data_IF_438078713432
#
_entry.id   IF_438078713432
#
_cell.length_a   1.000
_cell.length_b   1.000
_cell.length_c   1.000
_cell.angle_alpha   90.00
_cell.angle_beta   90.00
_cell.angle_gamma   90.00
#
_symmetry.space_group_name_H-M   'P 1'
#
loop_
_entity.id
_entity.type
_entity.pdbx_description
1 polymer ?
#
# COMPACT_ATOMS: atom_id res chain seq x y z
N UNK A 1 10.78 -2.74 -27.11
CA UNK A 1 8.59 -2.50 -26.87
C UNK A 1 9.27 -1.84 -25.20
N UNK A 2 8.55 -0.66 -24.75
CA UNK A 2 8.05 -0.12 -24.08
C UNK A 2 7.19 -1.87 -23.01
N UNK A 3 7.61 -2.59 -22.50
CA UNK A 3 6.89 -3.30 -21.71
C UNK A 3 6.27 -2.58 -20.10
N UNK A 4 5.10 -2.55 -20.93
CA UNK A 4 3.80 -1.48 -20.30
C UNK A 4 3.72 -2.03 -19.14
N UNK A 5 3.68 -4.01 -19.45
CA UNK A 5 3.30 -4.26 -18.33
C UNK A 5 4.19 -5.32 -16.88
N UNK A 6 4.18 -4.31 -16.26
CA UNK A 6 5.40 -4.47 -14.73
C UNK A 6 4.61 -5.51 -14.00
N UNK A 7 5.30 -6.37 -13.63
CA UNK A 7 4.69 -7.31 -12.61
C UNK A 7 3.97 -6.95 -11.28
N UNK A 8 2.48 -7.10 -11.09
CA UNK A 8 2.14 -6.68 -9.61
C UNK A 8 2.77 -7.56 -9.63
N UNK A 9 3.84 -6.68 -7.62
CA UNK A 9 4.03 -7.27 -6.47
C UNK A 9 2.93 -7.31 -5.50
N UNK A 10 1.43 -6.89 -5.77
CA UNK A 10 0.54 -6.79 -4.41
C UNK A 10 -0.59 -7.34 -4.87
N UNK A 11 -0.98 -7.85 -6.75
CA UNK A 11 -2.56 -8.80 -6.84
C UNK A 11 -1.96 -9.80 -6.45
N UNK A 12 -1.63 -10.47 -6.01
CA UNK A 12 -1.65 -11.86 -5.70
C UNK A 12 -1.70 -11.78 -4.69
N UNK A 13 -0.79 -11.41 -3.13
CA UNK A 13 -1.19 -11.26 -2.17
C UNK A 13 -2.52 -10.11 -1.28
N UNK A 14 -3.44 -9.70 -2.48
CA UNK A 14 -4.82 -9.35 -1.68
C UNK A 14 -5.42 -10.11 -2.85
N UNK A 15 -5.40 -10.53 -3.61
CA UNK A 15 -6.24 -11.87 -4.24
C UNK A 15 -6.38 -13.04 -3.28
N UNK A 16 -5.04 -13.63 -2.02
CA UNK A 16 -5.58 -14.76 -1.74
C UNK A 16 -6.14 -14.39 -0.42
N UNK A 17 -5.38 -13.00 0.28
CA UNK A 17 -6.81 -12.23 1.25
C UNK A 17 -8.20 -12.45 1.38
N UNK A 18 -8.00 -11.81 0.23
CA UNK A 18 -9.90 -12.00 -0.67
C UNK A 18 -10.12 -13.42 -0.52
N UNK A 19 -9.99 -14.59 -0.99
CA UNK A 19 -10.31 -16.02 -0.85
C UNK A 19 -10.38 -16.14 0.60
N UNK A 20 -9.13 -15.77 1.67
CA UNK A 20 -9.40 -16.30 2.98
C UNK A 20 -10.44 -15.41 3.62
N UNK A 21 -10.72 -14.11 3.60
CA UNK A 21 -11.55 -13.26 4.35
C UNK A 21 -13.19 -13.35 3.99
N UNK A 22 -13.10 -13.90 2.55
CA UNK A 22 -14.49 -14.26 2.17
C UNK A 22 -14.87 -15.37 2.09
N UNK A 23 -14.12 -16.27 3.18
CA UNK A 23 -14.31 -17.30 3.60
C UNK A 23 -14.50 -18.79 2.50
N UNK A 24 -13.75 -18.32 0.91
CA UNK A 24 -14.06 -19.11 0.01
C UNK A 24 -13.17 -20.21 -0.03
N UNK A 25 -13.18 -21.41 0.59
CA UNK A 25 -12.23 -22.46 0.64
C UNK A 25 -12.37 -23.33 -0.18
N UNK A 26 -13.60 -23.79 -0.46
CA UNK A 26 -14.06 -24.31 -1.67
C UNK A 26 -13.32 -24.15 -3.34
N UNK A 27 -13.15 -22.80 -3.10
CA UNK A 27 -12.52 -22.08 -4.35
C UNK A 27 -11.11 -22.19 -3.94
N UNK A 28 -10.56 -22.35 -3.39
CA UNK A 28 -8.66 -22.65 -3.00
C UNK A 28 -8.91 -24.06 -2.81
N UNK A 29 -9.66 -25.10 -2.37
CA UNK A 29 -9.52 -26.19 -3.15
C UNK A 29 -9.48 -27.06 -4.06
N UNK A 30 -10.23 -26.50 -5.33
CA UNK A 30 -10.72 -26.53 -6.05
C UNK A 30 -9.55 -26.24 -7.36
N UNK A 31 -8.94 -25.03 -7.06
CA UNK A 31 -8.11 -23.91 -7.78
C UNK A 31 -6.62 -24.41 -7.33
N UNK A 32 -6.28 -25.20 -6.28
CA UNK A 32 -5.06 -25.10 -5.59
C UNK A 32 -3.95 -25.77 -6.58
N UNK A 33 -3.98 -26.26 -7.44
CA UNK A 33 -2.69 -26.14 -8.14
C UNK A 33 -2.52 -25.36 -9.39
N UNK A 34 -3.43 -24.21 -9.65
CA UNK A 34 -3.56 -23.31 -10.30
C UNK A 34 -2.76 -22.00 -9.67
N UNK A 35 -3.01 -21.94 -8.40
CA UNK A 35 -2.96 -21.38 -7.37
C UNK A 35 -1.44 -21.21 -6.95
N UNK A 36 -0.95 -22.55 -6.52
CA UNK A 36 0.30 -22.77 -6.61
C UNK A 36 1.40 -22.11 -7.41
N UNK A 37 1.25 -23.01 -8.88
CA UNK A 37 1.77 -22.64 -9.93
C UNK A 37 1.55 -20.80 -9.79
N UNK A 38 1.17 -19.96 -9.96
CA UNK A 38 0.88 -18.67 -9.56
C UNK A 38 1.95 -17.91 -8.57
N UNK A 39 1.92 -18.84 -7.12
CA UNK A 39 2.77 -18.45 -6.23
C UNK A 39 3.92 -18.92 -7.02
N UNK A 40 4.05 -19.97 -7.40
CA UNK A 40 5.94 -20.30 -7.94
C UNK A 40 6.52 -19.09 -9.39
N UNK A 41 5.71 -18.88 -9.95
CA UNK A 41 5.47 -18.10 -11.26
C UNK A 41 5.92 -16.33 -10.38
N UNK A 42 5.54 -16.12 -9.22
CA UNK A 42 5.76 -14.63 -8.53
C UNK A 42 6.79 -14.71 -7.66
N UNK A 43 6.91 -15.65 -7.52
CA UNK A 43 8.04 -15.82 -6.28
C UNK A 43 9.43 -15.58 -7.41
N UNK A 44 8.93 -16.51 -8.97
CA UNK A 44 10.22 -16.59 -9.53
C UNK A 44 10.92 -15.30 -10.30
N UNK A 45 9.76 -14.26 -10.57
CA UNK A 45 9.28 -12.69 -11.00
C UNK A 45 10.23 -12.07 -9.94
N UNK A 46 9.38 -11.93 -8.53
CA UNK A 46 9.37 -10.74 -7.47
C UNK A 46 10.61 -10.97 -6.99
N UNK A 47 10.55 -12.39 -6.06
CA UNK A 47 11.74 -12.58 -5.36
C UNK A 47 13.33 -12.97 -5.52
N UNK A 48 14.18 -11.97 -4.50
CA UNK A 48 15.66 -12.14 -4.95
C UNK A 48 15.64 -13.14 -3.57
N UNK A 49 16.39 -14.92 -4.44
CA UNK A 49 17.02 -15.52 -2.83
C UNK A 49 18.10 -15.07 -2.00
N UNK A 50 19.18 -14.48 -2.87
CA UNK A 50 20.48 -14.16 -2.36
C UNK A 50 20.10 -12.91 -1.20
N UNK A 51 19.14 -12.08 -1.52
CA UNK A 51 19.19 -11.00 -0.28
C UNK A 51 17.52 -11.13 0.16
N UNK A 52 17.00 -12.33 0.18
CA UNK A 52 15.41 -12.57 0.96
C UNK A 52 14.70 -11.00 0.70
N UNK A 53 15.16 -10.44 -0.50
CA UNK A 53 14.30 -9.59 -0.93
C UNK A 53 13.66 -9.23 -2.35
N UNK A 54 12.92 -7.98 -2.60
CA UNK A 54 11.99 -7.96 -3.34
C UNK A 54 13.38 -7.89 -4.56
N UNK A 55 13.75 -8.13 -5.66
CA UNK A 55 14.12 -7.90 -6.88
C UNK A 55 14.93 -6.82 -7.31
N UNK A 56 16.02 -5.77 -7.08
CA UNK A 56 16.40 -4.42 -7.19
C UNK A 56 16.70 -4.67 -8.80
N UNK A 57 16.84 -3.00 -9.08
CA UNK A 57 16.97 -2.93 -10.70
C UNK A 57 15.51 -3.06 -11.20
N UNK A 58 14.39 -3.24 -10.72
CA UNK A 58 13.33 -3.72 -11.99
C UNK A 58 11.93 -3.26 -11.63
N UNK A 59 11.37 -2.60 -12.22
CA UNK A 59 10.31 -1.97 -12.09
C UNK A 59 8.93 -2.50 -11.94
N UNK A 60 8.37 -2.40 -11.09
CA UNK A 60 6.76 -3.44 -10.32
C UNK A 60 6.00 -2.22 -10.69
N UNK A 61 5.00 -2.79 -10.85
CA UNK A 61 3.10 -2.23 -10.98
C UNK A 61 2.80 -2.11 -9.53
N UNK A 62 3.18 -1.42 -8.64
CA UNK A 62 2.56 -1.99 -6.99
C UNK A 62 1.90 -0.36 -6.78
N UNK A 63 1.42 0.03 -5.14
CA UNK A 63 0.78 0.99 -5.13
C UNK A 63 0.80 2.04 -5.47
N UNK A 64 2.27 2.32 -5.83
CA UNK A 64 3.12 3.70 -6.38
C UNK A 64 3.40 3.46 -7.87
N UNK A 65 2.67 2.91 -8.43
CA UNK A 65 3.20 2.79 -9.92
C UNK A 65 4.05 3.35 -10.96
N UNK A 66 3.61 4.73 -10.33
CA UNK A 66 4.15 6.15 -11.33
C UNK A 66 5.56 6.30 -11.12
N UNK A 67 6.19 5.74 -9.96
CA UNK A 67 7.68 5.67 -9.36
C UNK A 67 8.65 4.25 -9.09
N UNK A 68 9.84 4.89 -9.99
CA UNK A 68 10.83 3.77 -9.84
C UNK A 68 11.02 3.76 -8.45
N UNK A 69 10.90 2.52 -8.01
CA UNK A 69 11.78 2.32 -6.50
C UNK A 69 12.78 1.14 -6.49
N UNK A 70 13.53 0.94 -5.24
CA UNK A 70 14.72 0.28 -5.44
C UNK A 70 14.50 -0.96 -4.32
N UNK A 71 13.68 -1.76 -4.19
CA UNK A 71 13.18 -2.80 -3.48
C UNK A 71 12.28 -2.04 -2.13
N UNK A 72 10.98 -1.92 -2.51
CA UNK A 72 10.55 -1.14 -1.92
C UNK A 72 9.84 -1.86 -0.49
N UNK A 73 10.10 -0.65 0.48
CA UNK A 73 9.37 -1.21 1.88
C UNK A 73 7.92 -1.92 1.32
N UNK A 74 7.43 -1.51 0.39
CA UNK A 74 5.55 -1.69 0.40
C UNK A 74 5.68 -3.03 -0.43
N UNK A 75 6.54 -3.36 -1.34
CA UNK A 75 6.50 -4.71 -2.12
C UNK A 75 7.24 -5.81 -1.10
N UNK A 76 8.01 -5.88 -0.64
CA UNK A 76 8.47 -6.32 0.57
C UNK A 76 7.36 -7.10 1.57
N UNK A 77 6.62 -6.06 1.83
CA UNK A 77 6.01 -6.18 2.95
C UNK A 77 4.10 -7.06 2.10
N UNK A 78 4.59 -6.80 0.43
CA UNK A 78 3.40 -7.34 -0.20
C UNK A 78 4.44 -9.06 -0.20
N UNK A 79 5.37 -9.57 -0.24
CA UNK A 79 5.78 -10.78 -0.24
C UNK A 79 5.45 -11.31 1.14
N UNK A 80 6.08 -10.68 2.53
CA UNK A 80 5.58 -10.97 3.52
C UNK A 80 4.10 -11.53 3.62
N UNK A 81 3.60 -10.48 3.37
CA UNK A 81 1.52 -11.03 3.07
C UNK A 81 1.10 -12.03 2.63
N UNK A 82 2.08 -12.05 1.32
CA UNK A 82 1.74 -13.73 0.35
C UNK A 82 2.22 -14.46 1.43
N UNK A 83 3.43 -14.79 2.08
CA UNK A 83 4.12 -15.94 2.71
C UNK A 83 2.99 -16.11 4.04
N UNK A 84 2.72 -15.26 4.94
CA UNK A 84 0.84 -15.44 5.50
C UNK A 84 0.44 -16.01 4.74
N UNK A 85 -0.45 -15.32 3.64
CA UNK A 85 -1.67 -16.05 3.47
C UNK A 85 -1.86 -17.17 2.78
N UNK A 86 -0.28 -17.67 2.22
CA UNK A 86 -0.01 -19.21 1.97
C UNK A 86 -0.15 -20.44 3.67
N UNK A 87 0.10 -19.63 4.39
CA UNK A 87 0.26 -20.88 5.50
C UNK A 87 -1.26 -20.64 6.04
N UNK A 88 -1.92 -19.54 5.74
CA UNK A 88 -3.26 -19.66 6.30
C UNK A 88 -4.70 -20.20 5.18
N UNK A 89 -4.03 -20.62 4.10
CA UNK A 89 -4.94 -21.53 3.41
C UNK A 89 -4.23 -22.50 2.74
N UNK A 90 -3.38 -23.39 3.58
CA UNK A 90 -2.78 -24.36 3.51
C UNK A 90 -2.22 -24.89 2.02
N UNK A 91 -1.65 -23.18 1.63
CA UNK A 91 -1.03 -23.90 -0.08
C UNK A 91 0.41 -24.21 0.16
N UNK A 92 1.45 -24.79 -0.67
CA UNK A 92 2.55 -24.53 -0.70
C UNK A 92 3.20 -23.21 -0.81
N UNK A 93 4.31 -23.01 0.68
CA UNK A 93 4.75 -21.93 0.85
C UNK A 93 6.41 -21.67 0.89
N UNK A 94 6.69 -21.02 -0.57
CA UNK A 94 7.96 -20.81 -0.44
C UNK A 94 9.01 -20.18 -0.39
N UNK A 95 8.25 -19.66 0.44
CA UNK A 95 8.44 -18.33 1.49
C UNK A 95 8.80 -18.77 2.99
N UNK A 96 8.16 -19.50 3.35
CA UNK A 96 8.22 -20.26 5.02
C UNK A 96 9.07 -20.00 5.66
N UNK A 97 10.41 -19.99 5.44
CA UNK A 97 11.73 -20.26 5.85
C UNK A 97 12.34 -18.71 6.33
N UNK A 98 11.88 -17.57 5.75
CA UNK A 98 12.03 -16.30 5.39
C UNK A 98 11.35 -15.72 6.98
N UNK A 99 12.08 -14.70 8.06
CA UNK A 99 12.07 -13.91 8.72
C UNK A 99 11.70 -12.60 8.30
N UNK A 100 10.20 -12.56 8.04
CA UNK A 100 9.76 -11.02 7.51
C UNK A 100 10.03 -9.93 8.38
N UNK A 101 9.60 -10.15 9.29
CA UNK A 101 9.78 -9.19 10.15
C UNK A 101 11.23 -8.75 10.21
N UNK A 102 12.07 -9.60 10.78
CA UNK A 102 13.26 -9.47 11.10
C UNK A 102 14.19 -8.57 9.38
N UNK A 103 13.56 -9.08 8.76
CA UNK A 103 14.27 -9.01 7.22
C UNK A 103 13.73 -7.24 7.18
N UNK A 104 12.30 -6.85 7.05
CA UNK A 104 12.22 -5.78 7.26
C UNK A 104 11.91 -4.45 7.62
N UNK A 105 12.44 -4.79 9.21
CA UNK A 105 13.12 -4.19 10.07
C UNK A 105 14.73 -3.67 10.01
N UNK A 106 15.49 -4.92 9.36
CA UNK A 106 16.70 -4.73 9.20
C UNK A 106 17.24 -3.63 8.25
N UNK A 107 16.22 -3.99 7.15
CA UNK A 107 16.53 -2.85 6.10
C UNK A 107 16.01 -1.74 5.87
N UNK A 108 14.58 -1.64 6.50
CA UNK A 108 14.17 0.00 6.45
C UNK A 108 13.62 0.75 7.65
N UNK A 109 13.61 -0.34 8.81
CA UNK A 109 13.21 0.38 9.35
C UNK A 109 14.73 1.29 10.29
N UNK A 110 14.69 2.93 10.13
CA UNK A 110 15.96 3.79 10.91
C UNK A 110 15.79 4.08 12.17
N UNK A 111 15.03 3.69 12.82
CA UNK A 111 14.55 4.30 14.33
C UNK A 111 13.46 5.07 14.57
N UNK A 112 13.21 5.64 13.38
CA UNK A 112 11.75 6.29 13.48
C UNK A 112 10.60 5.80 12.96
N UNK A 113 10.91 6.13 11.45
CA UNK A 113 10.59 5.46 10.64
C UNK A 113 11.13 4.63 9.78
N UNK A 114 9.63 4.14 8.74
CA UNK A 114 10.35 2.81 7.95
C UNK A 114 10.88 3.45 6.24
N UNK A 115 11.65 3.67 5.64
CA UNK A 115 12.07 3.70 4.34
C UNK A 115 11.51 3.61 2.95
N UNK A 116 11.32 4.52 2.21
CA UNK A 116 10.25 3.88 1.46
C UNK A 116 11.10 2.99 0.38
N UNK A 117 12.36 3.11 0.43
CA UNK A 117 13.09 1.84 -0.61
C UNK A 117 14.91 1.44 -0.33
N UNK A 118 15.15 0.52 -0.73
CA UNK A 118 16.62 0.18 -0.26
C UNK A 118 17.52 1.77 -1.15
N UNK A 119 16.98 2.68 -1.68
CA UNK A 119 18.01 3.87 -1.76
C UNK A 119 17.73 4.87 -0.28
N UNK A 120 17.45 4.68 0.92
CA UNK A 120 16.81 5.14 1.78
C UNK A 120 17.36 6.60 2.12
N UNK A 121 16.78 7.48 0.91
CA UNK A 121 16.88 8.48 0.77
C UNK A 121 15.93 9.31 2.20
N UNK A 122 16.16 10.16 2.26
CA UNK A 122 15.66 11.13 4.02
C UNK A 122 14.34 11.77 3.49
N UNK A 123 13.78 10.94 3.16
CA UNK A 123 12.04 11.57 3.30
C UNK A 123 10.95 10.59 4.19
N UNK A 124 9.65 10.86 4.52
CA UNK A 124 8.60 9.96 4.72
C UNK A 124 7.87 9.28 3.51
N UNK A 125 7.28 7.82 3.18
CA UNK A 125 6.53 7.78 2.40
C UNK A 125 5.59 7.13 3.46
N UNK A 126 4.17 7.53 3.31
CA UNK A 126 3.20 6.92 3.60
C UNK A 126 2.93 5.25 3.90
N UNK A 127 2.87 4.73 2.63
CA UNK A 127 2.68 3.25 1.96
C UNK A 127 3.71 2.40 3.19
N UNK A 128 4.94 2.78 3.00
CA UNK A 128 6.31 1.97 4.09
C UNK A 128 5.70 2.35 5.47
N UNK A 129 5.03 3.37 5.53
CA UNK A 129 4.69 3.35 6.75
C UNK A 129 3.60 2.69 7.70
N UNK A 130 2.60 1.95 6.74
CA UNK A 130 1.20 1.85 6.76
C UNK A 130 1.05 0.24 6.68
N UNK A 131 1.97 -0.15 5.54
CA UNK A 131 1.58 -1.55 5.20
C UNK A 131 2.44 -2.43 5.90
N UNK A 132 3.27 -2.14 6.54
CA UNK A 132 3.97 -2.97 7.81
C UNK A 132 3.24 -3.57 9.02
N UNK A 133 2.16 -2.82 9.27
CA UNK A 133 1.30 -2.57 10.30
C UNK A 133 -0.22 -3.34 9.88
N UNK A 134 -0.22 -2.51 8.63
CA UNK A 134 -1.60 -3.12 7.98
C UNK A 134 -2.02 -4.62 7.63
N UNK A 135 -0.59 -5.50 7.17
CA UNK A 135 -0.77 -6.80 6.90
C UNK A 135 -0.50 -6.99 8.01
N UNK A 136 -0.09 -6.64 9.27
CA UNK A 136 0.01 -7.31 10.40
C UNK A 136 1.40 -8.09 10.64
N UNK A 137 2.73 -7.74 9.67
CA UNK A 137 3.79 -7.85 9.92
C UNK A 137 4.68 -7.60 10.75
N UNK A 138 4.48 -6.00 11.35
CA UNK A 138 5.01 -5.82 12.40
C UNK A 138 3.78 -5.42 13.49
N UNK A 139 4.39 -5.69 14.22
CA UNK A 139 3.23 -5.53 15.62
C UNK A 139 3.48 -5.06 17.03
N UNK A 140 4.54 -4.55 16.91
CA UNK A 140 4.99 -3.39 17.44
C UNK A 140 4.46 -2.06 18.14
N UNK A 141 3.89 -1.61 19.45
CA UNK A 141 3.30 -0.53 19.24
C UNK A 141 3.62 0.91 19.13
N UNK A 142 5.32 0.60 19.65
CA UNK A 142 6.19 1.74 19.74
C UNK A 142 6.35 2.51 18.55
N UNK A 143 6.71 1.02 17.78
CA UNK A 143 6.93 1.43 15.98
C UNK A 143 6.15 2.04 15.47
N UNK A 144 4.47 1.36 15.85
CA UNK A 144 3.31 2.20 15.32
C UNK A 144 3.29 3.91 15.49
N UNK A 145 3.27 3.93 16.66
CA UNK A 145 3.41 5.29 17.12
C UNK A 145 4.24 6.54 16.62
N UNK A 146 5.35 5.56 16.05
CA UNK A 146 6.36 6.63 15.56
C UNK A 146 6.62 7.21 13.94
N UNK A 147 5.91 5.79 13.11
CA UNK A 147 5.44 5.69 11.84
C UNK A 147 4.28 6.79 12.02
N UNK A 148 2.84 6.80 12.64
CA UNK A 148 2.08 7.62 12.74
C UNK A 148 2.93 9.23 12.91
N UNK A 149 3.21 9.29 14.25
CA UNK A 149 4.28 11.17 14.08
C UNK A 149 5.32 11.35 13.04
N UNK A 150 5.79 10.34 12.09
CA UNK A 150 6.47 10.67 11.04
C UNK A 150 5.38 11.12 10.27
N UNK A 151 4.73 10.28 9.47
CA UNK A 151 3.86 10.71 9.24
C UNK A 151 2.81 12.32 8.79
N UNK A 152 2.46 12.45 10.16
CA UNK A 152 1.53 13.76 10.70
C UNK A 152 2.78 14.99 11.33
N UNK A 153 3.97 14.49 11.40
CA UNK A 153 5.06 15.84 11.22
C UNK A 153 5.19 16.25 9.59
N UNK A 154 5.32 15.69 8.84
CA UNK A 154 5.82 15.51 7.32
C UNK A 154 4.30 15.85 6.56
N UNK A 155 3.23 16.06 7.75
CA UNK A 155 1.84 16.55 7.20
C UNK A 155 1.30 16.01 5.74
N UNK A 156 1.64 14.40 5.49
CA UNK A 156 1.06 13.28 4.34
C UNK A 156 -0.60 13.75 4.73
N UNK A 157 -1.07 13.29 6.12
CA UNK A 157 -2.26 13.17 6.63
C UNK A 157 -3.36 14.48 6.43
N UNK A 158 -2.75 15.84 5.73
CA UNK A 158 -3.18 16.69 5.52
C UNK A 158 -3.59 16.94 4.57
N UNK A 159 -4.43 17.55 3.30
CA UNK A 159 -5.73 18.08 4.33
C UNK A 159 -6.55 16.68 4.50
N UNK A 160 -6.62 15.45 3.77
CA UNK A 160 -7.02 14.46 4.16
C UNK A 160 -6.37 13.42 3.43
N UNK A 161 -6.63 11.75 3.95
CA UNK A 161 -6.37 10.83 5.25
C UNK A 161 -4.67 10.79 4.80
N UNK A 162 -4.10 10.76 4.09
CA UNK A 162 -2.79 10.40 3.40
C UNK A 162 -2.67 10.84 2.26
N UNK A 163 -1.09 11.18 1.73
CA UNK A 163 -0.80 11.44 0.42
C UNK A 163 0.37 10.31 1.01
N UNK A 164 1.02 9.82 -0.74
CA UNK A 164 2.78 8.93 -0.84
C UNK A 164 3.12 9.89 -0.11
N UNK A 165 3.76 11.08 -0.40
CA UNK A 165 4.80 12.10 -0.06
C UNK A 165 4.41 13.40 -0.12
N UNK A 166 5.25 14.20 0.22
CA UNK A 166 4.72 15.96 0.47
C UNK A 166 5.34 16.10 -0.57
N UNK A 167 6.13 15.77 -1.37
CA UNK A 167 6.57 16.52 -3.06
C UNK A 167 6.72 15.81 -3.96
N UNK A 168 7.03 16.21 -4.88
CA UNK A 168 6.31 14.96 -6.07
C UNK A 168 8.33 15.42 -7.01
N UNK A 169 8.79 14.31 -7.30
CA UNK A 169 9.94 13.93 -7.91
C UNK A 169 9.98 13.32 -9.63
N UNK A 170 10.09 14.42 -10.20
CA UNK A 170 9.48 14.11 -11.81
C UNK A 170 11.04 12.76 -11.96
N UNK A 171 12.16 12.74 -11.52
CA UNK A 171 13.51 12.06 -11.70
C UNK A 171 12.82 10.54 -11.54
N UNK A 172 12.25 10.11 -10.67
CA UNK A 172 11.30 8.62 -10.19
C UNK A 172 10.43 8.95 -10.86
N UNK A 173 9.51 9.50 -11.10
CA UNK A 173 8.75 9.56 -12.12
C UNK A 173 8.41 8.74 -13.58
N UNK A 174 8.13 7.73 -14.05
CA UNK A 174 7.89 6.96 -15.21
C UNK A 174 7.43 8.35 -16.36
N UNK A 175 8.23 8.22 -17.33
CA UNK A 175 7.96 9.36 -18.34
C UNK A 175 6.24 9.03 -19.13
N UNK A 176 5.91 8.09 -19.47
CA UNK A 176 4.28 8.45 -19.67
C UNK A 176 3.58 8.67 -18.24
N UNK A 177 3.67 8.67 -17.50
CA UNK A 177 2.92 9.10 -15.70
C UNK A 177 3.03 10.57 -15.70
N UNK A 178 4.42 11.22 -16.41
CA UNK A 178 5.38 11.90 -15.80
C UNK A 178 4.68 13.16 -17.15
N UNK A 179 4.20 12.72 -17.84
CA UNK A 179 3.45 13.75 -19.44
C UNK A 179 2.17 13.88 -19.36
N UNK A 180 1.26 12.18 -19.05
CA UNK A 180 -0.03 12.24 -19.06
C UNK A 180 -0.64 12.55 -17.82
N UNK A 181 -0.23 12.26 -16.64
CA UNK A 181 -0.86 12.33 -15.36
C UNK A 181 0.02 12.93 -14.22
N UNK A 182 0.53 14.35 -14.36
CA UNK A 182 1.50 14.86 -13.66
C UNK A 182 1.31 14.82 -12.26
N UNK A 183 1.88 14.39 -11.46
CA UNK A 183 1.32 14.79 -9.51
C UNK A 183 0.13 13.40 -9.33
N UNK A 184 -0.09 12.57 -10.24
CA UNK A 184 -1.21 11.62 -9.72
C UNK A 184 -0.76 11.29 -8.29
N UNK A 185 0.79 10.62 -8.39
CA UNK A 185 1.61 9.99 -6.85
C UNK A 185 2.37 11.27 -6.39
N UNK A 186 2.08 12.13 -6.32
CA UNK A 186 2.88 13.28 -6.18
C UNK A 186 2.74 13.20 -4.15
N UNK A 187 1.89 14.71 -4.70
CA UNK A 187 0.96 15.17 -3.12
C UNK A 187 -0.42 15.32 -3.18
N UNK A 188 -0.90 14.10 -4.44
CA UNK A 188 -2.64 14.62 -4.16
C UNK A 188 -2.96 13.14 -2.78
N UNK A 189 -4.15 13.03 -2.85
CA UNK A 189 -4.55 12.66 -1.74
C UNK A 189 -5.76 11.16 -2.33
N UNK A 190 -4.70 10.04 -1.61
CA UNK A 190 -5.38 8.92 -2.60
C UNK A 190 -6.06 8.51 -1.36
N UNK A 191 -7.17 7.82 -1.81
CA UNK A 191 -8.52 7.16 -0.84
C UNK A 191 -8.15 6.36 -0.65
N UNK A 192 -7.98 5.08 -1.46
CA UNK A 192 -7.45 3.64 -0.57
C UNK A 192 -6.15 3.70 0.39
N UNK A 193 -5.49 4.51 0.08
CA UNK A 193 -4.02 4.14 1.18
C UNK A 193 -4.78 4.85 2.36
N UNK A 194 -5.35 6.45 2.36
CA UNK A 194 -6.17 6.71 3.48
C UNK A 194 -6.72 5.68 3.91
N UNK A 195 -7.76 5.11 3.57
CA UNK A 195 -8.42 4.12 4.19
C UNK A 195 -7.57 2.84 4.76
N UNK A 196 -6.60 2.67 4.33
CA UNK A 196 -5.77 1.41 4.71
C UNK A 196 -4.44 2.23 5.99
N UNK A 197 -4.12 3.23 6.06
CA UNK A 197 -3.99 4.49 7.07
C UNK A 197 -4.92 4.23 8.17
N UNK A 198 -5.97 4.99 8.11
CA UNK A 198 -7.11 4.58 9.11
C UNK A 198 -7.58 3.29 9.61
N UNK A 199 -7.31 2.33 9.24
CA UNK A 199 -6.73 0.76 9.69
C UNK A 199 -5.72 0.65 10.73
N UNK A 200 -5.01 1.52 10.65
CA UNK A 200 -3.63 1.15 11.17
C UNK A 200 -3.86 2.02 12.12
N UNK A 201 -4.65 3.12 12.17
CA UNK A 201 -4.40 4.01 13.51
C UNK A 201 -5.79 3.58 14.38
N UNK A 202 -6.95 2.70 13.50
CA UNK A 202 -8.06 2.09 14.67
C UNK A 202 -7.15 1.75 15.64
N UNK A 203 -6.07 0.82 15.13
CA UNK A 203 -5.18 -0.29 16.55
C UNK A 203 -4.53 0.60 17.39
N UNK A 204 -4.04 1.97 17.29
CA UNK A 204 -3.32 2.74 17.64
C UNK A 204 -4.43 4.14 19.09
N UNK A 205 -5.25 4.88 17.72
CA UNK A 205 -5.88 6.16 18.04
C UNK A 205 -7.33 6.44 17.71
N UNK A 206 -8.12 5.85 18.41
CA UNK A 206 -9.63 6.13 18.26
C UNK A 206 -10.12 7.55 18.21
N UNK A 207 -9.38 8.29 19.07
CA UNK A 207 -10.00 9.78 19.12
C UNK A 207 -9.62 9.99 17.79
N UNK A 208 -8.30 10.05 16.82
CA UNK A 208 -7.14 10.44 15.88
C UNK A 208 -8.50 9.89 14.78
N UNK A 209 -8.75 8.16 14.54
CA UNK A 209 -9.96 7.64 13.76
C UNK A 209 -10.86 8.18 13.79
N UNK A 210 -11.64 8.56 14.81
CA UNK A 210 -13.02 9.50 15.05
C UNK A 210 -12.76 11.28 13.74
N UNK A 211 -11.53 11.78 14.18
CA UNK A 211 -11.17 13.04 13.39
C UNK A 211 -11.15 12.37 12.22
N UNK A 212 -10.31 11.40 11.09
CA UNK A 212 -10.23 11.03 10.13
C UNK A 212 -11.79 11.02 9.51
N UNK A 213 -12.42 9.93 10.18
CA UNK A 213 -13.62 9.58 9.59
C UNK A 213 -14.65 10.91 9.05
N UNK A 214 -14.86 11.66 10.39
CA UNK A 214 -15.17 12.77 9.75
C UNK A 214 -14.88 14.13 8.95
N UNK A 215 -13.43 14.07 8.43
CA UNK A 215 -12.73 14.69 7.97
C UNK A 215 -13.61 14.17 6.30
N UNK A 216 -13.17 12.71 6.38
CA UNK A 216 -13.62 12.01 5.27
C UNK A 216 -15.52 12.04 4.67
N UNK A 217 -16.03 12.44 5.92
CA UNK A 217 -17.58 12.69 5.78
C UNK A 217 -17.68 14.13 5.02
N UNK A 218 -16.97 15.09 5.38
CA UNK A 218 -17.42 16.37 5.14
C UNK A 218 -16.69 16.94 3.78
N UNK A 219 -15.14 16.51 3.82
CA UNK A 219 -14.20 16.61 2.40
C UNK A 219 -14.31 16.03 1.69
N UNK A 220 -15.27 15.09 1.52
CA UNK A 220 -15.50 13.97 0.68
C UNK A 220 -16.91 13.62 0.32
N UNK A 221 -17.78 12.90 0.70
CA UNK A 221 -18.92 12.25 0.89
C UNK A 221 -20.09 13.35 0.81
N UNK A 222 -19.98 14.43 2.01
CA UNK A 222 -20.93 15.34 1.68
C UNK A 222 -20.81 16.58 0.70
N UNK A 223 -19.46 17.13 0.45
CA UNK A 223 -19.17 17.68 0.02
C UNK A 223 -19.27 17.50 -1.91
N UNK A 224 -19.10 16.13 -2.47
CA UNK A 224 -18.99 15.28 -3.78
C UNK A 224 -20.28 14.69 -4.15
N UNK A 225 -21.31 14.63 -2.70
CA UNK A 225 -22.10 12.93 -2.55
C UNK A 225 -21.76 11.98 -3.39
N UNK A 226 -20.60 11.34 -3.31
CA UNK A 226 -19.32 10.84 -4.11
C UNK A 226 -18.56 10.02 -3.10
N UNK A 227 -18.18 9.03 -3.51
CA UNK A 227 -16.44 8.26 -2.72
C UNK A 227 -15.54 8.81 -4.58
N UNK A 228 -14.76 9.26 -4.20
CA UNK A 228 -13.67 9.51 -5.37
C UNK A 228 -12.55 8.49 -5.40
N UNK A 229 -11.97 8.59 -6.15
CA UNK A 229 -10.41 8.10 -6.20
C UNK A 229 -9.41 8.95 -5.70
N UNK A 230 -9.31 9.74 -6.03
CA UNK A 230 -8.09 10.53 -6.04
C UNK A 230 -8.19 12.27 -6.26
N UNK A 231 -7.73 12.89 -5.24
CA UNK A 231 -7.34 14.29 -4.83
C UNK A 231 -6.36 14.98 -4.96
N UNK A 232 -6.72 16.21 -5.21
CA UNK A 232 -5.72 17.32 -5.03
C UNK A 232 -5.25 17.83 -3.66
N UNK A 233 -4.42 18.12 -3.50
CA UNK A 233 -3.56 18.75 -1.92
C UNK A 233 -4.91 20.09 -1.73
N UNK A 234 -5.46 20.38 -2.34
CA UNK A 234 -6.47 21.79 -2.07
C UNK A 234 -8.07 20.68 -2.01
N UNK A 235 -8.25 19.99 -2.15
CA UNK A 235 -9.27 18.85 -1.59
C UNK A 235 -10.12 18.33 -3.01
N UNK A 236 -9.80 19.26 -4.13
CA UNK A 236 -10.67 19.40 -5.81
C UNK A 236 -10.29 17.59 -6.04
N UNK A 237 -11.33 17.13 -6.76
CA UNK A 237 -10.86 15.91 -7.73
C UNK A 237 -9.52 15.78 -8.46
N UNK A 238 -8.86 15.23 -8.76
CA UNK A 238 -7.71 15.10 -9.83
C UNK A 238 -8.09 14.83 -11.09
N UNK A 239 -7.80 15.69 -11.90
CA UNK A 239 -7.79 15.91 -13.14
C UNK A 239 -6.73 16.35 -14.11
N UNK A 240 -6.17 15.38 -15.23
CA UNK A 240 -5.47 15.78 -16.26
C UNK A 240 -5.70 15.85 -17.67
N UNK A 241 -5.07 16.39 -18.87
CA UNK A 241 -5.30 16.45 -19.97
C UNK A 241 -6.46 15.44 -20.28
N UNK A 242 -6.05 13.60 -20.05
CA UNK A 242 -6.49 12.36 -20.23
C UNK A 242 -6.96 12.31 -19.19
N UNK A 243 -7.10 11.97 -18.07
CA UNK A 243 -6.83 11.48 -16.56
C UNK A 243 -8.73 12.19 -16.11
N UNK A 244 -9.26 11.44 -15.57
CA UNK A 244 -10.23 12.17 -14.61
C UNK A 244 -10.30 11.21 -13.66
N UNK A 245 -10.41 11.92 -12.35
CA UNK A 245 -10.63 10.69 -10.98
C UNK A 245 -11.94 10.29 -11.33
N UNK A 246 -11.71 8.78 -11.01
CA UNK A 246 -12.80 8.24 -10.72
C UNK A 246 -13.62 8.25 -9.76
N UNK A 247 -15.16 7.95 -9.93
CA UNK A 247 -16.11 8.22 -9.05
C UNK A 247 -16.64 6.69 -8.57
N UNK A 248 -17.73 6.75 -7.57
CA UNK A 248 -18.28 5.51 -6.93
C UNK A 248 -17.61 4.26 -6.29
N UNK A 249 -16.39 4.73 -6.08
CA UNK A 249 -15.14 3.58 -5.80
C UNK A 249 -15.61 2.69 -4.63
N UNK A 250 -15.55 1.36 -4.98
CA UNK A 250 -16.07 0.15 -4.09
C UNK A 250 -15.23 0.25 -2.82
N UNK A 251 -14.53 1.31 -2.30
CA UNK A 251 -13.26 0.95 -1.64
C UNK A 251 -14.23 2.43 0.33
N UNK A 252 -15.54 2.56 -0.37
CA UNK A 252 -16.90 2.99 0.52
C UNK A 252 -17.09 2.53 1.43
N UNK A 253 -16.80 0.99 1.24
CA UNK A 253 -16.86 -0.30 2.28
C UNK A 253 -16.37 -0.43 3.10
N UNK A 254 -14.99 -0.11 2.99
CA UNK A 254 -13.54 0.19 4.23
C UNK A 254 -13.90 0.89 5.25
N UNK A 255 -14.25 2.42 4.62
CA UNK A 255 -14.91 3.64 5.28
C UNK A 255 -16.32 3.08 6.59
N UNK A 256 -17.25 2.25 5.43
CA UNK A 256 -18.38 1.83 6.57
C UNK A 256 -17.87 0.78 7.57
N UNK A 257 -17.41 -0.29 7.09
CA UNK A 257 -16.62 -0.71 8.17
C UNK A 257 -15.63 -0.24 9.73
N UNK A 258 -14.74 0.50 9.22
CA UNK A 258 -14.15 1.18 10.34
C UNK A 258 -15.04 2.75 11.04
N UNK A 259 -16.80 2.49 10.30
CA UNK A 259 -17.18 3.80 11.19
C UNK A 259 -18.15 2.52 12.17
N UNK A 260 -18.62 1.62 11.54
CA UNK A 260 -18.76 0.27 12.63
C UNK A 260 -18.12 0.20 13.67
N UNK A 261 -16.21 0.53 13.45
CA UNK A 261 -15.41 -0.29 14.68
C UNK A 261 -14.90 1.38 15.55
N UNK A 262 -15.33 2.63 15.25
CA UNK A 262 -15.15 3.77 15.48
C UNK A 262 -15.39 4.29 17.11
#
# INVERSE_FOLDING_TARGET
PINSYAQPTDSLPFFLRSLRLGKAHDLVEVYKPFLENKVFEYKNAVFDRKTQLVKRNMYFSSIKDGFKRDSSCYDNCCVAALSNELNLLKLKNPFRNHDFKRIINQNFWNGKYYYDDLSKEDYVAADANIFPYYFGIINDKKKLASSIQAIQKEKLDDPMPIKYTNFRDPKKQILVQKLFTPNYEGTTVWIHLGLAYMCVVAKHDKVLLRKYLEEYKNQMILKYNNFLEVLNPDTTPYKSAVYFCDDSMSWASIYLNLKNHA
#
